data_IF_758309448378
#
_entry.id   IF_758309448378
#
_cell.length_a   1.000
_cell.length_b   1.000
_cell.length_c   1.000
_cell.angle_alpha   90.00
_cell.angle_beta   90.00
_cell.angle_gamma   90.00
#
_symmetry.space_group_name_H-M   'P 1'
#
loop_
_entity.id
_entity.type
_entity.pdbx_description
1 polymer ?
#
# COMPACT_ATOMS: atom_id res chain seq x y z
N UNK A 1 -4.50 20.54 -11.07
CA UNK A 1 -5.64 20.00 -10.83
C UNK A 1 -5.18 19.07 -9.99
N UNK A 2 -6.06 18.29 -8.87
CA UNK A 2 -5.88 16.76 -8.17
C UNK A 2 -6.80 16.26 -8.84
N UNK A 3 -6.63 14.88 -9.43
CA UNK A 3 -7.60 13.80 -10.04
C UNK A 3 -8.94 13.72 -9.32
N UNK A 4 -10.17 13.47 -9.57
CA UNK A 4 -11.74 12.98 -8.90
C UNK A 4 -10.86 11.90 -8.19
N UNK A 5 -11.71 11.39 -7.07
CA UNK A 5 -11.86 10.69 -6.55
C UNK A 5 -12.23 9.69 -7.35
N UNK A 6 -12.04 7.90 -7.51
CA UNK A 6 -13.13 6.86 -8.16
C UNK A 6 -12.49 5.40 -7.75
N UNK A 7 -13.25 4.59 -7.66
CA UNK A 7 -13.02 3.05 -6.95
C UNK A 7 -12.05 2.10 -7.40
N UNK A 8 -11.27 2.82 -8.70
CA UNK A 8 -9.71 2.82 -9.30
C UNK A 8 -8.62 3.33 -8.64
N UNK A 9 -9.19 4.56 -8.47
CA UNK A 9 -7.54 5.35 -7.91
C UNK A 9 -7.77 5.24 -6.49
N UNK A 10 -8.46 5.25 -5.79
CA UNK A 10 -9.10 4.96 -4.65
C UNK A 10 -9.36 3.58 -3.65
N UNK A 11 -8.50 3.54 -2.29
CA UNK A 11 -8.59 2.50 -1.55
C UNK A 11 -8.94 2.69 -0.65
N UNK A 12 -10.05 1.55 -0.03
CA UNK A 12 -10.73 1.78 1.02
C UNK A 12 -10.09 0.82 2.07
N UNK A 13 -9.89 1.65 3.09
CA UNK A 13 -8.58 0.76 4.36
C UNK A 13 -9.13 1.45 5.62
N UNK A 14 -9.51 -0.20 6.80
CA UNK A 14 -9.52 0.16 7.93
C UNK A 14 -8.42 0.66 8.95
N UNK A 15 -8.64 1.09 9.40
CA UNK A 15 -7.37 1.68 10.72
C UNK A 15 -7.70 2.13 12.05
N UNK A 16 -6.63 1.74 12.93
CA UNK A 16 -6.70 2.01 14.24
C UNK A 16 -7.50 3.40 14.22
N UNK A 17 -8.29 4.01 15.33
CA UNK A 17 -7.91 5.38 15.49
C UNK A 17 -6.99 6.14 16.11
N UNK A 18 -5.94 5.42 17.17
CA UNK A 18 -4.66 6.08 16.97
C UNK A 18 -3.98 6.68 16.04
N UNK A 19 -3.60 6.15 15.01
CA UNK A 19 -2.90 6.24 13.39
C UNK A 19 -3.84 7.20 12.55
N UNK A 20 -5.10 7.27 12.54
CA UNK A 20 -6.19 7.90 11.92
C UNK A 20 -6.14 9.51 12.50
N UNK A 21 -6.12 9.44 13.71
CA UNK A 21 -6.11 10.78 14.24
C UNK A 21 -4.32 11.45 14.34
N UNK A 22 -3.22 10.57 14.26
CA UNK A 22 -2.17 11.24 13.90
C UNK A 22 -1.83 11.25 12.04
N UNK A 23 -2.66 10.95 11.51
CA UNK A 23 -2.49 11.36 10.20
C UNK A 23 -3.10 12.69 10.04
N UNK A 24 -4.10 12.53 10.95
CA UNK A 24 -5.44 14.08 10.64
C UNK A 24 -4.35 15.38 11.26
N UNK A 25 -3.66 14.85 12.09
CA UNK A 25 -2.97 15.88 12.67
C UNK A 25 -1.51 16.00 12.02
N UNK A 26 -1.55 15.49 11.25
CA UNK A 26 -0.17 15.45 9.92
C UNK A 26 1.18 15.07 10.72
N UNK A 27 1.07 14.07 11.78
CA UNK A 27 1.89 13.85 12.31
C UNK A 27 2.93 12.33 12.21
N UNK A 28 1.67 11.44 11.26
CA UNK A 28 2.17 10.55 10.40
C UNK A 28 2.03 10.61 9.15
N UNK A 29 2.84 10.55 8.46
CA UNK A 29 3.12 11.35 6.94
C UNK A 29 3.06 9.61 5.76
N UNK A 30 2.83 8.55 6.76
CA UNK A 30 2.76 6.90 5.93
C UNK A 30 2.31 6.15 6.64
N UNK A 31 1.10 5.56 5.29
CA UNK A 31 0.64 4.39 5.74
C UNK A 31 1.05 2.88 5.37
N UNK A 32 1.05 2.25 6.24
CA UNK A 32 1.57 1.07 5.80
C UNK A 32 0.92 -0.42 5.87
N UNK A 33 0.84 -0.69 4.70
CA UNK A 33 0.22 -2.71 4.64
C UNK A 33 1.10 -3.54 3.77
N UNK A 34 0.83 -4.89 4.99
CA UNK A 34 1.83 -5.83 4.78
C UNK A 34 1.01 -6.18 3.17
N UNK A 35 2.34 -6.83 1.96
CA UNK A 35 2.01 -7.50 1.29
C UNK A 35 2.37 -8.89 1.28
N UNK A 36 1.30 -9.56 1.80
CA UNK A 36 0.68 -11.09 1.73
C UNK A 36 0.20 -11.84 0.23
N UNK A 37 1.04 -12.71 -0.25
CA UNK A 37 0.49 -13.26 -1.10
C UNK A 37 -0.72 -13.89 -0.46
N UNK A 38 -1.64 -14.65 -1.81
CA UNK A 38 -3.03 -15.09 -1.46
C UNK A 38 -4.41 -14.11 -0.21
N UNK A 39 -3.56 -13.22 -0.37
CA UNK A 39 -3.97 -12.35 1.47
C UNK A 39 -4.66 -10.94 0.56
N UNK A 40 -3.28 -10.59 0.53
CA UNK A 40 -3.06 -8.61 0.18
C UNK A 40 -2.38 -8.38 -0.65
N UNK A 41 -1.64 -8.84 -1.54
CA UNK A 41 -0.86 -8.86 -2.50
C UNK A 41 -1.72 -8.14 -3.68
N UNK A 42 -2.75 -8.77 -3.86
CA UNK A 42 -3.93 -8.51 -5.15
C UNK A 42 -4.68 -7.33 -4.63
N UNK A 43 -5.13 -6.74 -3.75
CA UNK A 43 -4.71 -5.09 -3.24
C UNK A 43 -3.92 -4.43 -4.00
N UNK A 44 -2.45 -4.39 -3.88
CA UNK A 44 -1.48 -3.60 -3.36
C UNK A 44 -0.48 -3.74 -5.21
N UNK A 45 -0.95 -4.67 -6.04
CA UNK A 45 0.36 -5.26 -7.04
C UNK A 45 -1.25 -5.25 -8.11
N UNK A 46 -0.24 -4.99 -9.40
CA UNK A 46 -0.86 -5.16 -10.72
C UNK A 46 -0.33 -7.02 -10.68
N UNK A 47 -1.96 -7.09 -11.09
CA UNK A 47 -1.68 -8.34 -11.75
C UNK A 47 -1.36 -9.01 -13.20
N UNK A 48 -0.76 -9.91 -13.53
CA UNK A 48 -0.28 -10.15 -14.88
C UNK A 48 -0.45 -11.68 -14.53
N UNK A 49 -1.25 -12.11 -15.75
CA UNK A 49 -2.22 -13.47 -16.20
C UNK A 49 -0.78 -14.75 -16.38
N UNK A 50 0.95 -13.95 -16.51
CA UNK A 50 1.61 -15.04 -16.89
C UNK A 50 2.51 -14.96 -15.34
N UNK A 51 2.82 -14.19 -15.00
CA UNK A 51 3.35 -13.55 -14.04
C UNK A 51 2.85 -14.29 -12.05
N UNK A 52 1.37 -14.08 -12.37
CA UNK A 52 0.74 -13.75 -11.59
C UNK A 52 0.78 -11.88 -11.13
N UNK A 53 1.75 -11.35 -10.95
CA UNK A 53 1.87 -10.22 -10.40
C UNK A 53 2.98 -9.53 -11.49
N UNK A 54 2.77 -8.54 -12.31
CA UNK A 54 3.54 -7.71 -12.98
C UNK A 54 4.57 -7.60 -12.34
N UNK A 55 5.90 -8.10 -13.01
CA UNK A 55 7.32 -7.89 -12.58
C UNK A 55 8.21 -6.38 -12.79
N UNK A 56 8.42 -5.94 -11.94
CA UNK A 56 9.49 -4.59 -12.01
C UNK A 56 10.62 -5.01 -13.04
N UNK A 57 10.76 -4.21 -14.34
CA UNK A 57 11.65 -4.76 -14.71
C UNK A 57 13.24 -3.71 -14.89
N UNK A 58 13.02 -2.97 -13.39
CA UNK A 58 14.29 -2.35 -13.43
C UNK A 58 15.64 -2.93 -11.92
N UNK A 59 14.62 -4.06 -11.84
CA UNK A 59 14.96 -5.37 -10.60
C UNK A 59 15.06 -6.81 -10.34
N UNK A 60 14.59 -6.78 -11.63
CA UNK A 60 14.25 -8.32 -12.40
C UNK A 60 14.68 -8.59 -13.39
N UNK A 61 14.83 -10.00 -13.90
CA UNK A 61 15.56 -10.79 -15.05
C UNK A 61 14.64 -11.46 -15.14
N UNK A 62 14.33 -11.76 -16.99
CA UNK A 62 13.27 -13.14 -17.70
C UNK A 62 13.58 -13.98 -17.30
N UNK A 63 14.74 -14.21 -16.80
CA UNK A 63 15.74 -15.56 -16.40
C UNK A 63 15.23 -16.06 -14.90
N UNK A 64 14.47 -16.14 -14.73
CA UNK A 64 14.53 -15.84 -12.96
C UNK A 64 12.91 -16.00 -12.58
N UNK A 65 12.19 -16.68 -11.97
CA UNK A 65 11.09 -16.69 -11.16
C UNK A 65 11.00 -15.36 -10.23
N UNK A 66 10.42 -15.04 -9.48
CA UNK A 66 10.26 -14.18 -8.36
C UNK A 66 8.64 -14.42 -7.56
N UNK A 67 9.10 -14.49 -6.38
CA UNK A 67 8.14 -14.54 -5.40
C UNK A 67 7.64 -13.52 -4.55
N UNK A 68 6.57 -13.03 -3.94
CA UNK A 68 6.17 -11.68 -3.11
C UNK A 68 6.97 -12.07 -1.89
N UNK A 69 7.74 -13.19 -1.54
CA UNK A 69 9.15 -12.50 -0.25
C UNK A 69 10.08 -12.93 -0.41
N UNK A 70 10.56 -12.93 -1.90
CA UNK A 70 11.96 -12.68 -2.28
C UNK A 70 12.34 -11.27 -1.79
N UNK A 71 13.84 -11.46 -1.20
CA UNK A 71 14.18 -10.26 -0.55
C UNK A 71 14.89 -9.45 -1.60
N UNK A 72 15.32 -10.51 -2.67
CA UNK A 72 16.08 -9.45 -3.57
C UNK A 72 16.97 -8.34 -3.59
N UNK A 73 17.94 -8.79 -2.69
CA UNK A 73 18.63 -7.64 -2.56
C UNK A 73 17.94 -6.34 -1.50
N UNK A 74 16.93 -5.90 -1.48
CA UNK A 74 16.38 -4.68 -1.13
C UNK A 74 15.37 -4.35 -1.73
N UNK A 75 15.24 -4.99 -2.81
CA UNK A 75 14.30 -4.30 -4.51
C UNK A 75 13.41 -4.85 -4.39
N UNK A 76 11.67 -4.99 -4.00
CA UNK A 76 10.51 -5.97 -4.49
C UNK A 76 10.43 -5.81 -5.60
N UNK A 77 10.22 -7.11 -6.16
CA UNK A 77 9.87 -7.47 -7.66
C UNK A 77 8.98 -7.40 -8.28
N UNK A 78 7.98 -6.88 -7.84
CA UNK A 78 6.73 -6.59 -8.49
C UNK A 78 6.41 -4.85 -8.49
N UNK A 79 5.44 -4.54 -9.77
CA UNK A 79 4.79 -3.17 -9.33
C UNK A 79 3.54 -2.69 -8.91
N UNK A 80 3.63 -1.83 -7.96
CA UNK A 80 2.00 -1.75 -7.52
C UNK A 80 1.27 -1.09 -7.94
N UNK A 81 0.16 -0.97 -7.98
CA UNK A 81 -1.14 -0.33 -8.03
C UNK A 81 -1.14 1.50 -7.70
N UNK A 82 -0.74 2.14 -8.50
CA UNK A 82 -1.37 3.78 -8.64
C UNK A 82 -2.44 4.15 -7.97
N UNK A 83 -2.54 4.13 -6.54
CA UNK A 83 -3.60 5.08 -6.02
C UNK A 83 -3.43 6.34 -5.74
N UNK A 84 -3.99 7.27 -5.63
CA UNK A 84 -4.26 8.44 -5.85
C UNK A 84 -4.90 8.86 -4.64
N UNK A 85 -5.85 7.88 -3.71
CA UNK A 85 -6.09 8.24 -2.56
C UNK A 85 -6.61 6.91 -1.64
N UNK A 86 -6.19 7.43 -0.38
CA UNK A 86 -6.69 6.23 0.46
C UNK A 86 -7.93 6.82 1.44
N UNK A 87 -9.32 5.72 1.73
CA UNK A 87 -10.12 6.10 2.29
C UNK A 87 -10.24 5.40 3.77
N UNK A 88 -9.55 6.64 4.67
CA UNK A 88 -9.22 5.76 5.99
C UNK A 88 -10.74 5.71 6.76
N UNK A 89 -10.99 4.55 7.35
CA UNK A 89 -11.88 4.44 8.47
C UNK A 89 -11.98 3.50 9.18
N UNK A 90 -12.25 4.17 10.55
CA UNK A 90 -11.65 3.80 11.80
C UNK A 90 -13.14 1.86 12.26
N UNK A 91 -12.68 1.99 12.47
CA UNK A 91 -13.24 0.62 13.13
C UNK A 91 -14.50 -0.25 12.04
N UNK A 92 -15.48 -0.74 12.80
CA UNK A 92 -16.68 -1.39 11.86
C UNK A 92 -18.23 -0.74 12.74
N UNK A 93 -17.88 0.28 13.22
CA UNK A 93 -19.37 0.65 13.55
C UNK A 93 -20.08 1.95 12.77
N UNK A 94 -21.28 1.40 12.83
CA UNK A 94 -22.07 2.71 11.27
C UNK A 94 -21.98 3.64 11.39
N UNK A 95 -21.64 4.68 12.32
CA UNK A 95 -21.24 5.91 12.97
C UNK A 95 -19.98 5.82 12.94
N UNK A 96 -18.51 6.47 12.26
CA UNK A 96 -17.70 6.04 12.17
C UNK A 96 -16.36 7.47 11.62
N UNK A 97 -15.14 7.67 12.28
CA UNK A 97 -14.45 8.58 11.59
C UNK A 97 -14.13 8.10 10.48
N UNK A 98 -14.15 8.78 9.66
CA UNK A 98 -13.49 8.36 7.88
C UNK A 98 -12.71 10.22 7.75
N UNK A 99 -11.53 9.29 6.48
CA UNK A 99 -10.91 10.42 5.48
C UNK A 99 -10.51 10.13 4.68
N UNK A 100 -10.45 10.64 3.41
CA UNK A 100 -10.49 10.94 1.90
C UNK A 100 -8.75 11.35 2.10
N UNK A 101 -8.02 10.61 2.11
CA UNK A 101 -6.24 11.21 1.59
C UNK A 101 -5.55 10.80 0.78
N UNK A 102 -5.14 12.19 0.37
CA UNK A 102 -3.94 11.67 -1.06
C UNK A 102 -3.09 11.04 -0.84
N UNK A 103 -2.68 9.95 -1.66
CA UNK A 103 -1.20 9.97 -1.81
C UNK A 103 -0.47 10.21 -2.95
N UNK A 104 0.64 10.70 -2.36
CA UNK A 104 2.04 11.49 -3.38
C UNK A 104 2.94 10.54 -3.79
N UNK A 105 3.03 9.21 -2.93
CA UNK A 105 4.13 8.08 -3.82
C UNK A 105 3.70 6.91 -2.66
N UNK A 106 4.84 6.36 -2.89
CA UNK A 106 5.26 4.67 -2.29
C UNK A 106 6.16 4.48 -1.73
N UNK A 107 6.65 3.27 -0.91
CA UNK A 107 7.85 2.60 -1.49
C UNK A 107 7.43 1.72 -0.86
N UNK A 108 8.72 0.25 -1.05
CA UNK A 108 8.32 -0.86 -0.39
C UNK A 108 9.81 -0.73 0.98
N UNK A 109 9.16 -1.50 2.15
CA UNK A 109 10.15 -1.79 3.24
C UNK A 109 9.83 -3.18 3.63
N UNK A 110 11.28 -4.05 3.04
CA UNK A 110 11.49 -5.24 3.55
C UNK A 110 11.40 -5.34 5.39
N UNK A 111 10.69 -6.53 5.74
CA UNK A 111 11.26 -6.50 7.42
C UNK A 111 10.98 -8.16 6.95
N UNK A 112 12.34 -8.55 8.51
CA UNK A 112 12.14 -9.97 9.11
C UNK A 112 13.00 -10.46 8.02
N UNK A 113 14.20 -9.67 7.46
CA UNK A 113 14.64 -10.84 6.61
C UNK A 113 15.18 -12.12 6.98
N UNK A 114 15.53 -12.67 6.29
CA UNK A 114 15.93 -14.19 6.30
C UNK A 114 17.18 -14.53 5.52
N UNK A 115 17.76 -15.40 5.59
CA UNK A 115 19.18 -15.71 5.04
C UNK A 115 19.42 -14.40 4.38
N UNK A 116 19.20 -13.63 3.96
CA UNK A 116 19.89 -12.50 2.98
C UNK A 116 18.32 -13.11 1.69
N UNK A 117 17.95 -13.81 1.47
CA UNK A 117 17.05 -14.57 0.56
C UNK A 117 15.17 -14.09 1.07
N UNK A 118 15.03 -14.12 2.07
CA UNK A 118 13.09 -13.52 2.06
C UNK A 118 13.53 -12.78 2.68
N UNK A 119 11.77 -11.84 2.84
CA UNK A 119 11.65 -10.75 3.48
C UNK A 119 10.13 -10.66 3.25
N UNK A 120 9.32 -9.62 4.64
CA UNK A 120 7.93 -9.98 5.02
C UNK A 120 8.08 -8.12 4.37
N UNK A 121 7.30 -8.17 3.20
CA UNK A 121 7.10 -6.69 2.85
C UNK A 121 6.00 -6.04 2.89
N UNK A 122 5.83 -4.97 3.06
CA UNK A 122 5.36 -3.92 3.56
C UNK A 122 5.38 -2.59 2.26
N UNK A 123 4.39 -2.25 1.95
CA UNK A 123 3.97 -1.17 1.27
C UNK A 123 3.36 -0.02 2.35
N UNK A 124 4.61 1.16 2.46
CA UNK A 124 4.71 2.67 2.44
C UNK A 124 3.64 3.48 1.67
N UNK A 125 2.44 3.77 1.90
CA UNK A 125 1.92 4.91 1.21
C UNK A 125 2.04 6.24 1.63
N UNK A 126 3.03 7.19 0.98
CA UNK A 126 3.29 8.37 1.34
C UNK A 126 2.00 9.53 1.21
N UNK A 127 1.86 10.22 2.48
CA UNK A 127 0.05 10.84 2.46
C UNK A 127 0.26 12.26 2.14
N UNK A 128 -0.36 12.37 1.30
CA UNK A 128 -0.56 14.22 0.94
C UNK A 128 -1.31 14.59 2.08
N UNK A 129 -2.73 15.48 1.36
CA UNK A 129 -3.48 16.13 2.14
C UNK A 129 -4.39 15.74 2.64
N UNK A 130 -5.36 15.87 3.85
CA UNK A 130 -6.69 15.57 3.79
C UNK A 130 -7.73 16.69 2.70
N UNK A 131 -8.12 15.53 2.45
CA UNK A 131 -9.32 16.26 1.21
C UNK A 131 -10.60 16.27 2.05
N UNK A 132 -11.01 15.09 2.08
CA UNK A 132 -12.48 14.86 3.18
C UNK A 132 -11.76 14.62 4.39
N UNK A 133 -13.09 14.81 5.74
CA UNK A 133 -12.84 14.63 7.17
C UNK A 133 -14.35 14.43 7.50
N UNK A 134 -14.76 13.19 7.76
CA UNK A 134 -15.97 12.75 8.85
C UNK A 134 -15.21 12.36 10.21
N UNK A 135 -16.14 13.41 10.97
CA UNK A 135 -16.49 12.76 12.30
C UNK A 135 -17.85 12.37 12.93
N UNK A 136 -17.69 11.06 13.71
CA UNK A 136 -18.65 10.58 14.32
C UNK A 136 -19.67 11.77 15.44
#
# INVERSE_FOLDING_TARGET
MKPTPTKENTIYLPIRQVYFDQIIAGTKKEEYREIKEGITANRYLIKDEKTRYKLNPDVTSPEKEYFVDDYNKGSFPFLPKEYKYLNLVVGYAKIRDTALVEVTGYSFQPHMIRANLYAFWVIAFHLGDVIELHRK
#
